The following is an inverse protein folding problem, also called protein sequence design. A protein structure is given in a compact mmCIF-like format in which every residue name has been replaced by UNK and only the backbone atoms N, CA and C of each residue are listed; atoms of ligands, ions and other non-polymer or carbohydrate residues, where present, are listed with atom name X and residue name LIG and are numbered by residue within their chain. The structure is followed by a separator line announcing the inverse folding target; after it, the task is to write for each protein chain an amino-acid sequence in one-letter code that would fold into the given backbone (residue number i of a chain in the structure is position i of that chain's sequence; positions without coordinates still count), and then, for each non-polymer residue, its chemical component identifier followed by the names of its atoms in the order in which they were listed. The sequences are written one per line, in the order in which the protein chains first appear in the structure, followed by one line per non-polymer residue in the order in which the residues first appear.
data_IF_882639397185
#
_entry.id   IF_882639397185
#
_cell.length_a   1.000
_cell.length_b   1.000
_cell.length_c   1.000
_cell.angle_alpha   90.00
_cell.angle_beta   90.00
_cell.angle_gamma   90.00
#
_symmetry.space_group_name_H-M   'P 1'
#
loop_
_entity.id
_entity.type
_entity.pdbx_description
1 polymer ?
#
# COMPACT_ATOMS: atom_id res chain seq x y z
N UNK A 1 6.67 17.80 -12.92
CA UNK A 1 7.86 17.53 -11.91
C UNK A 1 7.70 16.83 -11.31
N UNK A 2 9.39 16.00 -11.11
CA UNK A 2 9.78 15.08 -10.23
C UNK A 2 10.29 15.94 -8.50
N UNK A 3 9.86 15.53 -7.69
CA UNK A 3 9.61 16.19 -6.05
C UNK A 3 10.50 15.02 -5.31
N UNK A 4 11.49 14.96 -4.51
CA UNK A 4 12.35 14.41 -3.46
C UNK A 4 12.09 15.13 -2.32
N UNK A 5 11.41 13.79 -1.41
CA UNK A 5 11.62 13.91 0.28
C UNK A 5 12.49 12.85 0.99
N UNK A 6 13.18 13.00 1.94
CA UNK A 6 13.68 12.34 2.96
C UNK A 6 13.03 11.15 3.15
N UNK A 7 13.50 10.51 2.87
CA UNK A 7 12.78 8.97 4.03
C UNK A 7 13.25 9.12 5.33
N UNK A 8 11.84 9.26 6.01
CA UNK A 8 11.78 9.02 7.27
C UNK A 8 12.72 7.89 8.57
N UNK A 9 13.94 8.68 8.81
CA UNK A 9 14.34 7.82 10.16
C UNK A 9 15.61 6.86 8.75
N UNK A 10 15.52 7.11 8.05
CA UNK A 10 16.98 6.71 7.04
C UNK A 10 17.77 8.17 6.13
N UNK A 11 17.98 9.04 6.68
CA UNK A 11 18.51 10.43 6.90
C UNK A 11 19.41 10.80 4.77
N UNK A 12 20.37 9.38 5.10
CA UNK A 12 20.85 9.43 3.21
C UNK A 12 20.09 8.36 2.51
N UNK A 13 19.09 8.80 2.68
CA UNK A 13 18.35 8.54 1.40
C UNK A 13 17.43 9.25 1.22
N UNK A 14 16.86 9.63 -0.38
CA UNK A 14 15.55 10.39 -0.86
C UNK A 14 14.34 9.31 -1.70
N UNK A 15 13.09 9.82 -1.24
CA UNK A 15 12.38 8.81 -2.00
C UNK A 15 11.42 10.26 -3.02
N UNK A 16 10.98 9.83 -4.50
CA UNK A 16 10.34 10.75 -5.04
C UNK A 16 9.13 10.40 -4.95
N UNK A 17 8.27 11.75 -5.47
CA UNK A 17 6.59 11.38 -5.73
C UNK A 17 6.65 10.20 -7.26
N UNK A 18 7.28 9.78 -7.81
CA UNK A 18 7.35 8.83 -8.59
C UNK A 18 7.37 7.65 -7.95
N UNK A 19 8.21 7.36 -6.97
CA UNK A 19 8.18 5.92 -6.50
C UNK A 19 9.76 5.90 -7.07
N UNK A 20 10.56 6.36 -7.31
CA UNK A 20 12.00 6.48 -7.12
C UNK A 20 13.10 6.55 -5.86
N UNK A 21 13.77 5.67 -5.46
CA UNK A 21 14.46 6.31 -4.60
C UNK A 21 16.15 6.71 -4.66
N UNK A 22 16.64 7.24 -4.09
CA UNK A 22 18.20 7.20 -4.49
C UNK A 22 18.67 7.40 -2.89
N UNK A 23 20.36 7.02 -2.96
CA UNK A 23 20.97 7.23 -1.82
C UNK A 23 21.94 8.37 -2.30
N UNK A 24 21.62 9.35 -1.03
CA UNK A 24 22.68 10.48 -1.26
C UNK A 24 24.23 10.21 -0.88
N UNK A 25 24.58 11.15 -1.60
CA UNK A 25 26.75 10.84 -1.14
C UNK A 25 26.97 11.66 0.04
N UNK A 26 27.79 10.75 0.65
CA UNK A 26 28.10 10.80 1.82
C UNK A 26 29.69 10.36 2.18
N UNK A 27 29.92 10.65 3.08
CA UNK A 27 31.25 10.24 3.40
C UNK A 27 30.92 9.12 5.08
N UNK A 28 31.45 8.04 4.87
CA UNK A 28 31.28 7.01 5.66
C UNK A 28 32.82 7.39 6.65
N UNK A 29 33.22 6.91 8.07
CA UNK A 29 34.13 7.02 8.57
C UNK A 29 33.99 5.81 9.59
N UNK A 30 34.84 5.33 9.45
CA UNK A 30 35.04 3.70 10.70
C UNK A 30 36.35 3.64 11.24
N UNK A 31 36.67 2.98 11.96
CA UNK A 31 37.96 2.64 12.49
C UNK A 31 38.59 2.05 11.74
N UNK A 32 38.18 1.18 10.12
CA UNK A 32 39.18 0.90 9.38
C UNK A 32 39.55 1.75 8.30
N UNK A 33 38.98 3.58 8.23
CA UNK A 33 39.10 4.37 7.33
C UNK A 33 37.80 4.89 7.01
N UNK A 34 37.97 5.99 5.87
CA UNK A 34 36.88 6.78 5.40
C UNK A 34 36.62 5.92 4.15
N UNK A 35 35.09 5.71 3.65
CA UNK A 35 34.39 5.29 2.26
C UNK A 35 33.96 6.75 1.69
N UNK A 36 33.96 7.08 0.74
CA UNK A 36 33.23 8.28 -0.03
C UNK A 36 32.30 7.22 -0.60
N UNK A 37 31.00 7.57 -0.39
CA UNK A 37 29.76 7.05 -1.34
C UNK A 37 29.35 7.71 -2.41
N UNK A 38 29.11 8.04 -3.50
CA UNK A 38 28.63 8.88 -4.30
C UNK A 38 26.61 8.76 -4.69
N UNK A 39 25.94 10.01 -4.78
CA UNK A 39 24.58 9.72 -5.18
C UNK A 39 24.62 8.32 -5.94
N UNK A 40 23.21 7.58 -5.86
CA UNK A 40 22.98 6.31 -6.71
C UNK A 40 21.49 6.44 -6.68
N UNK A 41 20.89 6.04 -7.58
CA UNK A 41 19.70 5.66 -7.72
C UNK A 41 19.90 4.07 -6.85
N UNK A 42 18.50 3.51 -6.39
CA UNK A 42 18.40 1.96 -5.97
C UNK A 42 17.60 1.45 -6.87
N UNK A 43 18.43 0.24 -7.71
CA UNK A 43 17.31 -0.45 -7.96
C UNK A 43 16.59 -1.62 -7.26
N UNK A 44 14.97 -1.25 -7.50
CA UNK A 44 14.11 -1.66 -6.61
C UNK A 44 14.23 -3.70 -7.13
N UNK A 45 13.98 -4.23 -6.36
CA UNK A 45 13.41 -5.99 -6.33
C UNK A 45 12.16 -6.18 -6.32
N UNK A 46 11.48 -6.70 -6.80
CA UNK A 46 10.21 -7.37 -6.70
C UNK A 46 10.12 -8.14 -5.21
N UNK A 47 9.08 -8.10 -4.23
CA UNK A 47 8.73 -9.17 -3.59
C UNK A 47 8.08 -10.18 -3.94
N UNK A 48 7.93 -11.38 -2.97
CA UNK A 48 7.06 -12.56 -3.16
C UNK A 48 5.32 -12.00 -3.52
N UNK A 49 4.78 -10.89 -2.84
CA UNK A 49 3.77 -10.40 -2.63
C UNK A 49 3.42 -9.44 -3.88
N UNK A 50 4.47 -9.08 -4.94
CA UNK A 50 4.46 -8.47 -6.32
C UNK A 50 4.86 -6.93 -5.89
N UNK A 51 5.52 -6.54 -4.76
CA UNK A 51 5.61 -5.27 -4.48
C UNK A 51 7.02 -5.06 -4.89
N UNK A 52 7.38 -3.62 -5.45
CA UNK A 52 8.25 -2.91 -5.14
C UNK A 52 9.23 -2.90 -3.71
N UNK A 53 10.46 -3.36 -3.53
CA UNK A 53 11.03 -2.89 -2.75
C UNK A 53 12.25 -2.42 -2.67
N UNK A 54 13.10 -2.13 -1.94
CA UNK A 54 14.24 -1.89 -1.54
C UNK A 54 14.92 -2.09 -0.46
N UNK A 55 16.14 -2.26 -0.20
CA UNK A 55 17.12 -2.25 0.92
C UNK A 55 17.81 -1.03 1.78
N UNK A 56 17.40 -0.19 2.55
CA UNK A 56 17.62 1.00 2.99
C UNK A 56 18.70 0.52 4.36
N UNK A 57 20.02 0.80 4.29
CA UNK A 57 21.10 0.91 5.14
C UNK A 57 21.10 1.70 6.40
N UNK A 58 21.12 1.41 7.81
CA UNK A 58 21.10 2.79 8.96
C UNK A 58 22.21 1.85 10.14
N UNK A 59 23.14 2.35 10.97
CA UNK A 59 23.82 1.64 11.28
C UNK A 59 24.68 0.77 11.19
N UNK A 60 24.82 0.35 9.86
CA UNK A 60 25.23 -1.11 9.31
C UNK A 60 24.24 -2.29 9.36
N UNK A 61 22.89 -1.77 9.54
CA UNK A 61 21.89 -2.74 8.93
C UNK A 61 20.92 -2.49 7.97
N UNK A 62 20.71 -3.37 7.71
CA UNK A 62 19.54 -3.25 6.32
C UNK A 62 18.57 -3.64 6.84
N UNK A 63 17.64 -2.68 6.48
CA UNK A 63 16.15 -2.68 6.68
C UNK A 63 15.08 -2.63 4.86
N UNK A 64 14.93 -3.60 5.00
CA UNK A 64 14.21 -3.74 3.68
C UNK A 64 12.97 -2.88 3.31
N UNK A 65 12.48 -2.01 2.60
CA UNK A 65 11.11 -1.10 2.87
C UNK A 65 10.33 -1.13 1.34
N UNK A 66 9.37 -1.13 1.54
CA UNK A 66 8.41 -1.25 0.49
C UNK A 66 8.42 0.15 0.00
N UNK A 67 8.07 0.14 -1.70
CA UNK A 67 8.24 2.00 -2.02
C UNK A 67 7.00 2.68 -2.06
N UNK A 68 5.62 1.65 -2.47
CA UNK A 68 4.38 2.43 -2.33
C UNK A 68 4.75 3.29 -0.58
N UNK A 69 4.90 2.47 0.70
CA UNK A 69 4.84 2.55 2.24
C UNK A 69 5.96 4.29 2.42
N UNK A 70 7.16 4.36 1.36
CA UNK A 70 7.79 5.02 1.49
C UNK A 70 7.03 6.36 1.01
N UNK A 71 6.46 6.07 0.17
CA UNK A 71 5.86 7.41 -0.66
C UNK A 71 4.67 8.04 -0.09
N UNK A 72 3.85 7.17 0.68
CA UNK A 72 3.06 7.44 1.49
C UNK A 72 3.53 8.21 2.60
N UNK A 73 4.30 8.03 3.30
CA UNK A 73 4.42 7.80 4.12
C UNK A 73 5.23 9.91 4.23
N UNK A 74 6.14 9.84 2.82
CA UNK A 74 6.61 11.62 2.78
C UNK A 74 5.91 12.06 2.01
N UNK A 75 4.54 11.50 1.30
CA UNK A 75 3.99 12.57 0.46
C UNK A 75 2.42 12.90 0.90
N UNK A 76 2.09 11.79 1.64
CA UNK A 76 0.54 11.39 2.09
C UNK A 76 0.57 11.22 2.98
N UNK A 77 1.52 11.92 4.15
CA UNK A 77 1.48 12.12 5.33
C UNK A 77 1.14 10.69 6.11
N UNK A 78 1.16 9.50 5.88
CA UNK A 78 0.55 8.11 6.01
C UNK A 78 1.35 7.72 8.11
N UNK A 79 0.65 7.42 8.33
CA UNK A 79 1.43 6.81 9.62
C UNK A 79 1.11 5.42 9.98
N UNK A 80 1.88 4.72 9.81
CA UNK A 80 1.62 3.28 10.11
C UNK A 80 0.70 2.87 10.92
N UNK A 81 -0.52 2.28 11.11
CA UNK A 81 -1.36 1.74 12.25
C UNK A 81 -1.67 0.62 12.41
N UNK A 82 -0.62 -0.26 12.30
CA UNK A 82 -1.19 -2.15 11.39
C UNK A 82 -2.24 -2.15 10.59
N UNK A 83 -3.28 -2.42 10.74
CA UNK A 83 -4.15 -2.92 9.11
C UNK A 83 -5.23 -1.73 9.32
N UNK A 84 -5.56 -1.03 10.32
CA UNK A 84 -6.51 -0.10 10.49
C UNK A 84 -6.45 0.95 9.04
N UNK A 85 -5.73 1.55 8.62
CA UNK A 85 -5.42 2.09 7.70
C UNK A 85 -4.33 1.55 6.37
N UNK A 86 -4.44 1.42 5.10
CA UNK A 86 -3.24 0.39 4.49
C UNK A 86 -2.84 1.90 3.15
N UNK A 87 -2.07 1.36 2.54
CA UNK A 87 -1.76 2.19 0.91
C UNK A 87 -2.17 0.96 0.32
N UNK A 88 -3.08 1.54 -0.32
CA UNK A 88 -3.71 0.98 -1.96
C UNK A 88 -2.89 2.08 -3.07
N UNK A 89 -2.85 0.78 -4.33
CA UNK A 89 -2.91 1.10 -5.35
C UNK A 89 -4.00 1.54 -6.33
N UNK A 90 -4.34 2.81 -6.81
CA UNK A 90 -5.78 3.12 -7.51
C UNK A 90 -5.60 1.71 -8.77
N UNK A 91 -4.75 2.18 -9.42
CA UNK A 91 -5.02 1.02 -10.75
C UNK A 91 -4.73 -0.54 -10.46
N UNK A 92 -4.45 -0.41 -9.29
CA UNK A 92 -4.02 -2.42 -9.21
C UNK A 92 -2.88 -2.47 -9.32
N UNK A 93 -2.02 -1.96 -10.36
CA UNK A 93 -0.67 -2.20 -10.50
C UNK A 93 0.28 -1.88 -9.38
N UNK A 94 0.72 -3.11 -8.80
CA UNK A 94 1.60 -3.09 -6.95
C UNK A 94 3.00 -2.40 -7.56
N UNK A 95 3.36 -2.83 -8.58
CA UNK A 95 4.60 -1.78 -9.32
C UNK A 95 4.74 0.00 -9.91
N UNK A 96 3.25 0.36 -9.92
CA UNK A 96 3.51 1.58 -9.94
C UNK A 96 3.12 2.55 -9.07
N UNK A 97 3.99 3.22 -8.28
CA UNK A 97 4.20 3.32 -7.13
C UNK A 97 4.64 5.19 -7.12
N UNK A 98 3.52 5.68 -8.33
CA UNK A 98 3.55 7.16 -8.31
C UNK A 98 2.67 7.77 -7.71
N UNK A 99 3.06 8.84 -7.42
CA UNK A 99 1.72 9.40 -6.21
C UNK A 99 0.53 9.58 -5.85
N UNK A 100 0.17 10.09 -7.64
CA UNK A 100 -0.51 10.34 -7.79
C UNK A 100 -1.56 8.43 -8.13
N UNK A 101 -1.42 7.58 -7.91
CA UNK A 101 -1.74 5.97 -7.99
C UNK A 101 -2.00 6.08 -6.64
N UNK A 102 -1.24 6.33 -5.36
CA UNK A 102 -1.58 5.74 -4.11
C UNK A 102 -2.72 6.52 -3.71
N UNK A 103 -3.43 5.93 -3.00
CA UNK A 103 -4.09 6.20 -1.62
C UNK A 103 -3.92 5.97 -0.14
N UNK A 104 -4.31 6.19 0.97
CA UNK A 104 -4.57 5.60 2.22
C UNK A 104 -6.42 5.32 2.41
N UNK A 105 -6.38 4.22 2.53
CA UNK A 105 -8.04 3.90 3.01
C UNK A 105 -8.28 2.82 4.26
N UNK A 106 -9.09 2.59 4.50
CA UNK A 106 -9.24 1.34 5.49
C UNK A 106 -9.10 0.27 4.82
N UNK A 107 -8.59 -0.80 5.73
CA UNK A 107 -8.54 -2.17 5.35
C UNK A 107 -9.68 -3.25 4.43
N UNK A 108 -11.06 -2.65 5.27
CA UNK A 108 -11.68 -2.66 5.00
C UNK A 108 -12.38 -2.66 3.67
N UNK A 109 -12.40 -1.17 3.07
CA UNK A 109 -12.28 -0.77 1.72
C UNK A 109 -11.66 -1.11 0.55
N UNK A 110 -10.16 -1.90 1.18
CA UNK A 110 -8.75 -2.15 0.46
C UNK A 110 -9.50 -3.80 -0.39
N UNK A 111 -9.80 -4.20 0.91
CA UNK A 111 -10.08 -6.10 1.04
C UNK A 111 -11.65 -5.86 -0.04
N UNK A 112 -12.67 -4.83 -0.11
CA UNK A 112 -14.00 -5.00 -0.76
C UNK A 112 -13.64 -4.09 -2.02
N UNK A 113 -12.74 -3.73 -2.41
CA UNK A 113 -12.48 -2.91 -3.85
C UNK A 113 -12.63 -3.64 -5.01
N UNK A 114 -12.22 -5.14 -5.07
CA UNK A 114 -12.20 -5.75 -6.32
C UNK A 114 -13.17 -7.27 -6.21
N UNK A 115 -13.86 -7.23 -5.26
CA UNK A 115 -14.75 -8.19 -5.18
C UNK A 115 -15.98 -8.06 -5.86
N UNK A 116 -16.16 -8.46 -7.11
CA UNK A 116 -17.18 -8.86 -7.14
C UNK A 116 -17.91 -9.76 -6.36
N UNK A 117 -18.75 -9.19 -5.71
CA UNK A 117 -19.83 -10.31 -5.08
C UNK A 117 -20.36 -11.05 -5.89
N UNK A 118 -20.60 -12.52 -5.54
CA UNK A 118 -21.14 -13.33 -6.40
C UNK A 118 -21.90 -13.12 -7.38
N UNK A 119 -23.27 -13.40 -7.12
CA UNK A 119 -23.97 -12.82 -8.19
C UNK A 119 -24.52 -11.42 -8.34
N UNK A 120 -23.52 -10.32 -7.03
CA UNK A 120 -23.91 -9.24 -7.03
C UNK A 120 -22.56 -8.23 -6.96
N UNK A 121 -22.86 -6.70 -7.57
CA UNK A 121 -21.61 -6.33 -7.32
C UNK A 121 -21.34 -5.46 -6.04
N UNK A 122 -22.47 -5.72 -5.10
CA UNK A 122 -22.53 -4.95 -3.69
C UNK A 122 -22.13 -6.08 -2.86
N UNK A 123 -21.67 -5.34 -1.93
CA UNK A 123 -21.05 -6.15 -0.78
C UNK A 123 -22.01 -6.44 0.13
N UNK A 124 -22.74 -8.09 0.43
CA UNK A 124 -23.23 -8.87 1.62
C UNK A 124 -24.70 -8.63 0.43
N UNK A 125 -24.89 -8.44 -0.62
CA UNK A 125 -26.03 -8.63 -1.34
C UNK A 125 -25.44 -10.09 -2.03
N UNK A 126 -26.44 -10.83 -2.46
CA UNK A 126 -26.33 -12.32 -3.39
C UNK A 126 -27.08 -12.42 -3.37
N UNK A 127 -27.84 -13.27 -4.72
CA UNK A 127 -29.14 -13.90 -5.22
C UNK A 127 -29.24 -15.10 -4.54
N UNK A 128 -30.38 -15.27 -4.01
CA UNK A 128 -30.83 -16.57 -3.63
C UNK A 128 -31.46 -17.26 -5.18
N UNK A 129 -31.23 -18.05 -5.38
CA UNK A 129 -32.22 -19.22 -6.87
C UNK A 129 -33.25 -19.60 -6.15
N UNK A 130 -33.03 -20.48 -5.04
CA UNK A 130 -34.52 -20.81 -3.85
C UNK A 130 -35.29 -19.92 -3.95
N UNK A 131 -35.32 -18.59 -3.88
CA UNK A 131 -36.03 -17.83 -3.26
C UNK A 131 -36.62 -16.69 -4.18
N UNK A 132 -35.57 -16.97 -5.40
CA UNK A 132 -35.96 -15.81 -6.58
C UNK A 132 -35.69 -14.35 -6.06
N UNK A 133 -34.80 -14.30 -5.00
CA UNK A 133 -34.77 -12.94 -4.64
C UNK A 133 -33.27 -12.74 -3.91
N UNK A 134 -32.91 -10.92 -4.26
CA UNK A 134 -31.40 -10.64 -3.60
C UNK A 134 -31.54 -10.60 -1.87
N UNK A 135 -30.98 -11.11 -1.58
CA UNK A 135 -30.83 -11.39 0.03
C UNK A 135 -29.85 -10.36 0.40
N UNK A 136 -29.90 -9.24 1.37
CA UNK A 136 -28.75 -8.11 2.06
C UNK A 136 -28.58 -8.90 2.97
N UNK A 137 -27.40 -8.89 3.40
CA UNK A 137 -27.16 -9.48 4.70
C UNK A 137 -25.47 -8.67 5.43
N UNK A 138 -25.52 -8.62 6.68
CA UNK A 138 -24.27 -7.43 7.01
C UNK A 138 -23.87 -8.62 8.04
N UNK A 139 -21.75 -8.63 8.21
CA UNK A 139 -21.75 -9.39 9.54
C UNK A 139 -20.95 -8.09 10.39
N UNK A 140 -21.47 -8.65 11.66
CA UNK A 140 -21.14 -7.47 12.84
C UNK A 140 -20.62 -8.48 13.89
N UNK A 141 -19.31 -8.23 14.42
CA UNK A 141 -18.85 -9.07 15.64
C UNK A 141 -18.41 -10.41 15.05
N UNK A 142 -18.62 -11.20 13.88
CA UNK A 142 -18.52 -12.29 13.53
C UNK A 142 -19.69 -13.00 13.23
N UNK A 143 -21.17 -12.05 13.51
CA UNK A 143 -22.43 -12.81 13.53
C UNK A 143 -22.92 -11.95 12.11
N UNK A 144 -23.72 -12.73 11.20
CA UNK A 144 -24.75 -12.69 10.40
C UNK A 144 -25.83 -12.04 10.48
N UNK A 145 -25.75 -11.00 10.23
CA UNK A 145 -27.28 -10.22 10.26
C UNK A 145 -28.33 -10.27 9.18
N UNK A 146 -29.30 -11.17 8.60
CA UNK A 146 -29.87 -10.66 7.71
C UNK A 146 -30.78 -9.29 7.39
N UNK A 147 -30.62 -8.30 6.53
CA UNK A 147 -31.02 -7.11 6.25
C UNK A 147 -32.36 -7.18 5.18
N UNK A 148 -32.86 -8.31 4.87
CA UNK A 148 -34.14 -8.00 3.60
C UNK A 148 -33.94 -9.24 2.65
N UNK A 149 -34.30 -9.34 1.86
CA UNK A 149 -35.17 -10.01 0.63
C UNK A 149 -35.44 -9.48 -0.34
N UNK A 150 -35.30 -8.55 -1.28
CA UNK A 150 -35.58 -7.85 -2.54
C UNK A 150 -36.07 -8.33 -3.72
N UNK A 151 -36.75 -7.97 -4.54
CA UNK A 151 -36.66 -8.16 -5.99
C UNK A 151 -36.19 -7.92 -6.46
N UNK A 152 -35.85 -6.37 -6.37
CA UNK A 152 -34.05 -6.07 -7.08
C UNK A 152 -32.96 -5.83 -6.26
N UNK A 153 -32.19 -5.85 -7.13
CA UNK A 153 -30.73 -5.19 -6.27
C UNK A 153 -30.96 -4.20 -5.78
N UNK A 154 -31.45 -3.30 -6.28
CA UNK A 154 -30.90 -1.59 -5.92
C UNK A 154 -32.46 -1.19 -4.57
N UNK A 155 -32.96 -2.16 -4.95
CA UNK A 155 -33.56 -1.92 -3.32
C UNK A 155 -32.93 -2.25 -2.07
#
# INVERSE_FOLDING_TARGET
MEIWKEVKGFEDYEISNLGRVKSLARIVTTVKGSRNYKEKFLKPSISGCGYLKVNLYKDTKAKTKKIHKLVAIAFLNHKPNGLKLVVDHINTVKTDNRLGNLQIITNRENLSKDKKGGSSRYIGVSWSKSNKKWIASIRINGNIGHLGSFKDELE
#
